data_IF_369520068868
#
_entry.id   IF_369520068868
#
_cell.length_a   1.000
_cell.length_b   1.000
_cell.length_c   1.000
_cell.angle_alpha   90.00
_cell.angle_beta   90.00
_cell.angle_gamma   90.00
#
_symmetry.space_group_name_H-M   'P 1'
#
loop_
_entity.id
_entity.type
_entity.pdbx_description
1 polymer ?
#
# COMPACT_ATOMS: atom_id res chain seq x y z
N UNK A 1 10.71 -16.07 25.45
CA UNK A 1 10.79 -16.28 23.68
C UNK A 1 9.32 -15.55 23.70
N UNK A 2 8.63 -16.43 23.67
CA UNK A 2 7.52 -16.08 23.04
C UNK A 2 7.09 -14.68 23.41
N UNK A 3 6.94 -13.82 25.16
CA UNK A 3 6.39 -12.72 25.31
C UNK A 3 7.59 -11.14 24.26
N UNK A 4 8.74 -11.62 23.82
CA UNK A 4 9.16 -10.79 23.54
C UNK A 4 9.35 -10.81 21.91
N UNK A 5 8.94 -12.18 21.22
CA UNK A 5 8.62 -12.28 19.68
C UNK A 5 7.43 -11.12 19.77
N UNK A 6 5.99 -11.57 20.51
CA UNK A 6 5.21 -10.66 20.72
C UNK A 6 5.05 -9.80 20.45
N UNK A 7 6.34 -8.43 21.21
CA UNK A 7 6.52 -7.18 21.42
C UNK A 7 7.04 -6.76 20.21
N UNK A 8 7.99 -7.11 19.92
CA UNK A 8 8.83 -7.51 18.54
C UNK A 8 7.62 -7.65 17.01
N UNK A 9 6.59 -8.33 17.01
CA UNK A 9 5.89 -8.28 16.32
C UNK A 9 4.79 -7.13 16.34
N UNK A 10 4.31 -6.69 17.43
CA UNK A 10 3.74 -6.12 17.40
C UNK A 10 4.47 -4.52 16.84
N UNK A 11 5.47 -4.21 17.83
CA UNK A 11 6.66 -2.86 17.00
C UNK A 11 7.09 -2.94 15.70
N UNK A 12 7.12 -3.83 15.04
CA UNK A 12 6.86 -3.85 13.60
C UNK A 12 6.00 -3.65 13.08
N UNK A 13 4.78 -4.43 13.34
CA UNK A 13 3.28 -4.27 12.68
C UNK A 13 2.73 -2.73 13.36
N UNK A 14 2.89 -1.86 14.22
CA UNK A 14 2.86 -0.54 14.48
C UNK A 14 3.60 0.33 13.72
N UNK A 15 4.89 0.04 13.43
CA UNK A 15 6.02 0.95 12.94
C UNK A 15 5.94 0.80 11.59
N UNK A 16 5.59 -0.17 10.50
CA UNK A 16 5.42 -0.55 9.39
C UNK A 16 3.65 0.48 8.64
N UNK A 17 2.65 -0.21 9.52
CA UNK A 17 1.48 0.35 9.28
C UNK A 17 1.58 1.84 9.83
N UNK A 18 2.18 2.69 10.04
CA UNK A 18 2.46 3.93 10.57
C UNK A 18 3.00 4.79 9.08
N UNK A 19 4.20 4.57 9.17
CA UNK A 19 5.03 4.64 8.25
C UNK A 19 4.12 4.75 6.39
N UNK A 20 3.73 3.16 6.36
CA UNK A 20 3.30 2.91 4.85
C UNK A 20 2.38 4.20 4.37
N UNK A 21 2.17 4.42 5.39
CA UNK A 21 0.70 5.78 4.94
C UNK A 21 1.53 6.66 4.24
N UNK A 22 2.24 7.16 4.64
CA UNK A 22 2.96 8.01 3.70
C UNK A 22 3.52 7.58 2.10
N UNK A 23 4.19 6.56 2.04
CA UNK A 23 4.72 5.91 0.68
C UNK A 23 3.36 5.63 -0.04
N UNK A 24 2.39 5.29 0.41
CA UNK A 24 1.22 4.96 -0.36
C UNK A 24 0.39 6.32 -0.61
N UNK A 25 0.26 7.64 -0.23
CA UNK A 25 0.22 8.84 -1.29
C UNK A 25 0.68 9.46 -1.86
N UNK A 26 2.77 9.16 -1.50
CA UNK A 26 3.59 9.66 -2.41
C UNK A 26 3.59 9.25 -3.74
N UNK A 27 3.93 8.06 -3.69
CA UNK A 27 4.08 6.92 -5.21
C UNK A 27 2.87 7.42 -6.07
N UNK A 28 1.52 7.50 -5.40
CA UNK A 28 0.19 7.66 -6.37
C UNK A 28 0.07 9.53 -6.62
N UNK A 29 0.41 10.18 -5.59
CA UNK A 29 0.85 11.81 -5.75
C UNK A 29 1.35 12.49 -6.76
N UNK A 30 2.66 11.85 -6.90
CA UNK A 30 3.48 12.04 -7.89
C UNK A 30 3.51 12.15 -9.47
N UNK A 31 2.52 11.06 -9.53
CA UNK A 31 1.74 10.96 -10.66
C UNK A 31 0.25 11.87 -11.29
N UNK A 32 -0.12 12.66 -10.22
CA UNK A 32 -1.11 13.49 -10.41
C UNK A 32 -0.46 14.92 -10.64
N UNK A 33 0.55 14.74 -9.79
CA UNK A 33 1.29 16.59 -10.24
C UNK A 33 1.99 16.14 -11.25
N UNK A 34 2.89 15.08 -12.06
CA UNK A 34 3.36 15.14 -13.08
C UNK A 34 2.21 15.64 -13.98
N UNK A 35 1.21 15.27 -13.68
CA UNK A 35 -0.64 15.04 -14.95
C UNK A 35 -0.41 16.65 -14.93
N UNK A 36 -0.55 17.26 -14.04
CA UNK A 36 -1.29 18.83 -13.58
C UNK A 36 -0.30 19.80 -14.38
N UNK A 37 1.51 19.35 -13.95
CA UNK A 37 2.12 20.12 -14.77
C UNK A 37 2.34 19.92 -16.47
N UNK A 38 1.90 18.63 -16.68
CA UNK A 38 1.82 18.41 -18.60
C UNK A 38 0.94 18.97 -18.71
N UNK A 39 -0.16 19.17 -18.22
CA UNK A 39 -1.39 19.54 -18.87
C UNK A 39 -1.01 21.41 -18.54
N UNK A 40 -0.55 22.46 -17.53
CA UNK A 40 -0.01 23.27 -17.87
C UNK A 40 1.02 23.44 -18.97
N UNK A 41 1.64 22.49 -19.42
CA UNK A 41 3.11 22.51 -20.69
C UNK A 41 2.05 23.19 -21.58
N UNK A 42 0.92 22.12 -21.69
CA UNK A 42 0.15 21.61 -23.00
C UNK A 42 -0.74 22.82 -23.14
N UNK A 43 -1.48 23.25 -21.98
CA UNK A 43 -2.78 24.75 -22.18
C UNK A 43 -2.47 25.71 -22.01
N UNK A 44 -1.18 26.11 -21.08
CA UNK A 44 -0.67 27.38 -20.71
C UNK A 44 -1.95 28.01 -19.65
N UNK A 45 -3.02 27.21 -19.20
CA UNK A 45 -3.44 27.47 -18.31
C UNK A 45 -3.05 27.28 -17.08
N UNK A 46 -3.18 28.25 -15.87
CA UNK A 46 -2.38 29.06 -14.94
C UNK A 46 -3.40 27.94 -13.81
N UNK A 47 -4.35 27.30 -13.50
CA UNK A 47 -4.87 26.61 -12.62
C UNK A 47 -4.62 25.81 -12.38
N UNK A 48 -3.22 25.01 -13.97
CA UNK A 48 -2.93 23.90 -13.39
C UNK A 48 -1.67 23.24 -12.76
N UNK A 49 -0.94 24.98 -12.84
CA UNK A 49 0.66 25.13 -12.62
C UNK A 49 0.09 25.45 -10.94
N UNK A 50 -0.77 26.39 -10.77
CA UNK A 50 -0.97 26.59 -9.41
C UNK A 50 -1.35 24.89 -8.64
N UNK A 51 -2.07 24.26 -9.10
CA UNK A 51 -3.05 22.68 -9.11
C UNK A 51 -0.85 22.14 -8.76
N UNK A 52 -0.49 22.18 -9.42
CA UNK A 52 0.56 21.52 -9.15
C UNK A 52 1.79 22.29 -7.77
N UNK A 53 1.26 23.28 -7.67
CA UNK A 53 2.16 23.93 -6.88
C UNK A 53 1.78 23.44 -5.21
N UNK A 54 0.39 23.41 -5.45
CA UNK A 54 -0.37 23.06 -4.36
C UNK A 54 -0.21 21.74 -3.50
N UNK A 55 -0.10 20.78 -4.77
CA UNK A 55 -0.02 19.39 -4.32
C UNK A 55 1.32 18.72 -4.13
N UNK A 56 2.22 19.55 -4.92
CA UNK A 56 4.10 19.49 -4.13
C UNK A 56 3.82 19.75 -3.28
N UNK A 57 3.24 20.75 -2.20
CA UNK A 57 3.75 21.03 -0.92
C UNK A 57 3.13 20.06 0.01
N UNK A 58 1.82 19.43 -0.23
CA UNK A 58 0.95 18.68 0.29
C UNK A 58 2.34 17.20 0.23
N UNK A 59 2.78 17.06 -1.33
CA UNK A 59 3.99 15.90 -1.73
C UNK A 59 5.23 16.01 -0.19
N UNK A 60 5.76 17.12 -0.19
CA UNK A 60 6.83 17.43 0.41
C UNK A 60 6.69 17.22 2.00
N UNK A 61 5.36 17.39 2.35
CA UNK A 61 5.19 17.10 3.68
C UNK A 61 5.33 16.10 4.14
N UNK A 62 4.27 15.31 3.19
CA UNK A 62 4.15 13.89 3.45
C UNK A 62 5.34 12.77 3.37
N UNK A 63 6.44 13.25 2.24
CA UNK A 63 7.31 12.73 1.67
C UNK A 63 8.20 12.84 3.14
N UNK A 64 8.38 13.97 3.72
CA UNK A 64 9.41 14.43 5.41
C UNK A 64 8.66 13.45 6.18
N UNK A 65 7.35 13.05 6.15
CA UNK A 65 6.90 11.94 7.27
C UNK A 65 7.56 10.81 7.00
N UNK A 66 7.71 10.58 5.91
CA UNK A 66 8.03 9.32 5.02
C UNK A 66 9.35 9.02 5.82
N UNK A 67 10.25 9.97 5.06
CA UNK A 67 11.62 9.79 5.82
C UNK A 67 11.69 9.09 7.43
N UNK A 68 11.12 10.47 8.11
CA UNK A 68 11.28 10.18 9.69
C UNK A 68 10.77 9.40 10.04
N UNK A 69 9.91 8.56 9.44
CA UNK A 69 8.92 7.41 10.07
C UNK A 69 9.75 5.73 9.64
N UNK A 70 10.44 6.19 8.43
CA UNK A 70 11.33 4.97 8.01
C UNK A 70 12.77 4.70 8.15
N UNK A 71 12.75 6.03 8.79
CA UNK A 71 14.51 5.87 9.29
C UNK A 71 14.58 4.63 10.82
N UNK A 72 13.59 5.09 11.28
CA UNK A 72 13.57 4.24 12.57
C UNK A 72 13.17 2.56 12.11
N UNK A 73 12.61 2.55 11.18
CA UNK A 73 12.27 1.52 10.67
C UNK A 73 13.08 0.14 10.33
N UNK A 74 13.86 0.88 9.70
CA UNK A 74 15.30 0.16 9.38
C UNK A 74 16.42 -0.04 10.79
N UNK A 75 16.51 1.07 11.39
CA UNK A 75 17.05 0.41 12.79
C UNK A 75 16.58 -0.65 13.22
N UNK A 76 15.03 -1.09 13.35
CA UNK A 76 14.69 -2.68 13.59
C UNK A 76 15.24 -3.68 13.04
N UNK A 77 15.98 -3.88 11.68
CA UNK A 77 16.21 -5.23 11.03
C UNK A 77 17.70 -5.28 12.22
N UNK A 78 18.43 -4.34 12.65
CA UNK A 78 19.64 -4.94 13.41
C UNK A 78 19.12 -4.83 14.81
N UNK A 79 18.30 -4.19 15.26
CA UNK A 79 17.95 -5.01 16.69
C UNK A 79 17.10 -5.67 16.82
N UNK A 80 15.88 -5.26 16.76
CA UNK A 80 14.30 -6.76 17.00
C UNK A 80 15.20 -8.01 16.04
N UNK A 81 15.22 -7.92 14.80
CA UNK A 81 15.51 -8.67 14.01
C UNK A 81 16.74 -8.98 13.47
N UNK A 82 17.82 -9.13 13.99
CA UNK A 82 19.13 -9.30 13.80
C UNK A 82 19.65 -10.06 13.25
N UNK A 83 18.75 -11.84 13.64
CA UNK A 83 18.80 -12.90 13.22
C UNK A 83 18.39 -13.12 11.71
N UNK A 84 17.02 -12.88 11.49
CA UNK A 84 16.89 -12.80 10.28
C UNK A 84 17.96 -11.84 9.31
N UNK A 85 18.18 -10.07 9.45
CA UNK A 85 19.55 -9.71 9.08
C UNK A 85 20.50 -10.17 8.41
N UNK A 86 21.20 -11.48 9.79
CA UNK A 86 21.95 -12.18 9.29
C UNK A 86 21.80 -12.90 8.37
N UNK A 87 20.81 -13.56 8.66
CA UNK A 87 20.73 -14.77 7.72
C UNK A 87 20.15 -14.04 5.98
N UNK A 88 19.28 -13.78 5.98
CA UNK A 88 19.07 -13.07 4.70
C UNK A 88 19.32 -11.61 3.96
N UNK A 89 20.65 -10.91 4.99
CA UNK A 89 20.99 -9.59 4.43
C UNK A 89 21.64 -9.92 3.22
N UNK A 90 22.14 -10.96 2.49
CA UNK A 90 22.97 -11.22 1.07
C UNK A 90 21.99 -11.01 0.25
N UNK A 91 20.78 -11.35 0.29
CA UNK A 91 19.45 -11.05 -0.39
C UNK A 91 18.63 -9.57 -0.04
N UNK A 92 17.84 -9.62 0.85
CA UNK A 92 17.36 -8.49 1.29
C UNK A 92 18.14 -6.77 1.72
N UNK A 93 19.62 -7.42 1.91
CA UNK A 93 20.17 -5.90 2.45
C UNK A 93 20.36 -5.55 0.86
N UNK A 94 20.78 -6.08 -0.33
CA UNK A 94 21.11 -5.55 -1.73
C UNK A 94 19.55 -4.93 -2.09
N UNK A 95 18.93 -5.23 -1.80
CA UNK A 95 17.50 -3.83 -2.67
C UNK A 95 17.03 -3.17 -1.68
N UNK A 96 17.68 -2.97 -0.36
CA UNK A 96 17.16 -1.96 0.70
C UNK A 96 18.49 -1.27 0.65
N UNK A 97 19.21 -1.60 -0.08
CA UNK A 97 20.87 -0.79 0.03
C UNK A 97 20.45 -0.06 -1.86
N UNK A 98 19.91 -0.88 -2.68
CA UNK A 98 19.41 0.09 -3.77
C UNK A 98 19.22 1.20 -3.85
N UNK A 99 17.62 0.30 -2.98
CA UNK A 99 16.21 1.64 -2.39
C UNK A 99 16.70 2.93 -2.06
N UNK A 100 17.55 2.84 -0.74
CA UNK A 100 18.48 3.81 -0.35
C UNK A 100 19.27 5.07 -1.22
N UNK A 101 20.41 4.11 -1.93
CA UNK A 101 21.09 4.89 -2.90
C UNK A 101 20.65 5.09 -3.94
N UNK A 102 19.97 4.36 -4.79
CA UNK A 102 19.20 5.04 -5.82
C UNK A 102 18.11 5.51 -5.86
N UNK A 103 17.00 4.91 -5.25
CA UNK A 103 15.53 5.86 -5.48
C UNK A 103 15.48 6.82 -4.47
N UNK A 104 15.86 6.63 -3.19
CA UNK A 104 15.52 7.67 -2.42
C UNK A 104 16.77 8.70 -2.58
N UNK A 105 18.03 8.67 -2.47
CA UNK A 105 18.67 9.97 -3.36
C UNK A 105 18.12 10.77 -4.55
N UNK A 106 17.88 9.70 -5.85
CA UNK A 106 16.94 10.46 -7.02
C UNK A 106 15.84 11.57 -6.52
N UNK A 107 15.10 10.65 -5.13
CA UNK A 107 13.85 11.80 -5.08
C UNK A 107 14.02 12.95 -4.18
N UNK A 108 14.64 12.36 -3.12
CA UNK A 108 15.20 13.72 -2.34
C UNK A 108 16.28 15.34 -2.81
N UNK A 109 16.78 14.29 -3.81
CA UNK A 109 17.71 15.63 -4.33
C UNK A 109 16.73 16.28 -5.62
N UNK A 110 16.16 15.63 -6.17
CA UNK A 110 15.47 16.93 -6.98
C UNK A 110 13.96 17.11 -6.54
N UNK A 111 14.03 16.90 -5.25
CA UNK A 111 12.44 17.54 -4.50
C UNK A 111 12.66 19.23 -4.02
N UNK A 112 14.19 19.28 -3.59
CA UNK A 112 14.35 21.32 -3.33
C UNK A 112 14.17 21.57 -5.07
N UNK A 113 14.57 20.92 -6.08
CA UNK A 113 14.53 21.79 -6.92
C UNK A 113 13.32 21.55 -7.69
N UNK A 114 12.44 20.39 -7.74
CA UNK A 114 11.00 20.74 -7.81
C UNK A 114 9.90 22.07 -6.86
N UNK A 115 10.35 21.96 -5.61
CA UNK A 115 9.65 23.00 -4.83
C UNK A 115 9.97 24.28 -5.28
N UNK A 116 11.54 25.05 -5.67
CA UNK A 116 11.78 26.43 -5.69
C UNK A 116 12.41 26.27 -6.82
N UNK A 117 13.04 25.19 -7.49
CA UNK A 117 13.47 25.45 -9.04
C UNK A 117 12.59 26.30 -10.23
N UNK A 118 11.53 26.65 -10.29
CA UNK A 118 10.79 26.66 -11.75
C UNK A 118 11.23 28.47 -12.03
N UNK A 119 11.64 29.23 -11.20
CA UNK A 119 11.88 30.34 -11.67
C UNK A 119 13.54 29.79 -12.42
N UNK A 120 14.30 29.48 -11.57
CA UNK A 120 15.60 28.93 -12.39
C UNK A 120 15.78 28.11 -13.93
N UNK A 121 15.07 26.97 -13.41
CA UNK A 121 14.93 26.14 -14.35
C UNK A 121 14.02 26.43 -15.44
N UNK A 122 12.74 26.89 -15.43
CA UNK A 122 11.61 26.91 -16.46
C UNK A 122 10.89 25.87 -16.48
N UNK A 123 9.82 26.13 -16.92
CA UNK A 123 8.37 25.15 -16.94
C UNK A 123 8.87 23.79 -17.75
N UNK A 124 9.63 23.78 -18.54
CA UNK A 124 10.21 22.61 -19.14
C UNK A 124 10.86 21.22 -18.36
N UNK A 125 12.07 22.04 -17.78
CA UNK A 125 12.85 20.98 -16.88
C UNK A 125 12.08 21.53 -15.91
N UNK A 126 11.41 22.09 -14.92
CA UNK A 126 10.84 21.84 -13.74
C UNK A 126 10.03 20.78 -13.96
N UNK A 127 9.22 20.26 -15.33
CA UNK A 127 8.41 19.38 -15.69
C UNK A 127 9.52 18.08 -15.29
N UNK A 128 10.79 17.97 -15.97
CA UNK A 128 11.51 16.85 -15.85
C UNK A 128 11.94 16.35 -14.30
N UNK A 129 12.30 17.45 -13.54
CA UNK A 129 12.63 17.04 -12.04
C UNK A 129 10.98 16.70 -11.68
N UNK A 130 9.94 16.71 -12.05
CA UNK A 130 8.48 16.09 -11.09
C UNK A 130 8.38 14.73 -11.66
N UNK A 131 8.78 14.52 -13.10
CA UNK A 131 8.97 13.32 -13.73
C UNK A 131 10.14 12.66 -13.02
N UNK A 132 11.29 12.92 -12.67
CA UNK A 132 12.45 11.96 -11.78
C UNK A 132 12.05 11.76 -10.86
N UNK A 133 11.29 12.34 -9.88
CA UNK A 133 10.70 12.40 -8.36
C UNK A 133 9.77 11.22 -8.77
N UNK A 134 8.65 11.28 -9.99
CA UNK A 134 8.08 10.29 -9.56
C UNK A 134 8.23 8.68 -10.16
N UNK A 135 9.67 8.84 -10.92
CA UNK A 135 10.31 7.83 -11.38
C UNK A 135 10.99 6.86 -10.21
N UNK A 136 11.85 8.24 -9.12
CA UNK A 136 12.14 7.17 -8.00
C UNK A 136 11.40 7.23 -6.74
N UNK A 137 10.23 7.76 -6.38
CA UNK A 137 9.05 6.87 -6.03
C UNK A 137 8.59 5.95 -6.70
N UNK A 138 8.20 5.32 -7.71
CA UNK A 138 8.13 4.58 -7.90
C UNK A 138 8.96 3.23 -7.76
N UNK A 139 10.13 3.67 -8.69
CA UNK A 139 11.43 2.50 -8.46
C UNK A 139 11.72 2.45 -6.73
N UNK A 140 11.05 2.96 -5.98
CA UNK A 140 11.88 2.73 -4.67
C UNK A 140 10.52 1.68 -3.88
N UNK A 141 9.24 2.12 -4.59
CA UNK A 141 8.27 0.86 -4.53
C UNK A 141 8.44 0.16 -5.06
N UNK A 142 9.30 -0.44 -6.03
CA UNK A 142 9.86 -1.82 -6.68
C UNK A 142 10.84 -2.16 -6.20
N UNK A 143 11.36 -1.91 -5.22
CA UNK A 143 13.06 -2.21 -4.97
C UNK A 143 11.94 -2.80 -3.64
N UNK A 144 10.99 -2.44 -2.46
CA UNK A 144 10.74 -2.70 -1.23
C UNK A 144 10.03 -3.63 -1.81
N UNK A 145 8.62 -3.29 -2.68
CA UNK A 145 7.79 -5.06 -3.23
C UNK A 145 9.14 -6.19 -3.85
N UNK A 146 9.91 -5.90 -4.18
CA UNK A 146 11.09 -6.81 -4.97
C UNK A 146 11.36 -7.68 -3.34
N UNK A 147 12.23 -7.22 -2.25
CA UNK A 147 12.25 -7.75 -1.45
C UNK A 147 10.94 -8.56 -0.86
N UNK A 148 9.59 -8.16 -0.72
CA UNK A 148 8.55 -8.34 0.02
C UNK A 148 8.11 -9.65 -0.83
N UNK A 149 8.68 -9.59 -1.79
CA UNK A 149 7.94 -10.79 -3.42
C UNK A 149 9.24 -11.86 -3.00
N UNK A 150 10.50 -11.78 -2.44
CA UNK A 150 11.33 -12.90 -2.68
C UNK A 150 10.80 -13.70 -1.20
N UNK A 151 10.56 -12.93 -0.07
CA UNK A 151 10.01 -13.60 0.86
C UNK A 151 9.18 -14.15 0.86
N UNK A 152 7.81 -13.87 0.05
CA UNK A 152 6.27 -14.53 -0.19
C UNK A 152 7.08 -15.41 -1.15
N UNK A 153 7.86 -15.52 -2.09
CA UNK A 153 8.39 -16.54 -3.07
C UNK A 153 9.52 -16.33 -3.27
N UNK A 154 10.71 -17.34 -2.46
CA UNK A 154 11.66 -17.24 -2.54
C UNK A 154 12.58 -18.13 -3.82
N UNK A 155 13.21 -17.44 -4.59
CA UNK A 155 13.96 -17.69 -6.11
C UNK A 155 15.19 -17.42 -6.15
N UNK A 156 16.61 -17.82 -6.80
CA UNK A 156 17.68 -17.35 -7.23
C UNK A 156 18.67 -16.73 -6.23
N UNK A 157 18.16 -17.91 -4.60
CA UNK A 157 19.30 -17.84 -3.54
C UNK A 157 20.02 -19.30 -3.88
N UNK A 158 21.06 -19.21 -3.40
CA UNK A 158 21.68 -20.76 -1.99
C UNK A 158 21.97 -20.35 -0.48
N UNK A 159 21.83 -21.29 0.14
CA UNK A 159 21.74 -21.13 1.54
C UNK A 159 23.38 -22.17 1.62
N UNK A 160 24.56 -21.38 2.25
CA UNK A 160 25.51 -21.48 2.42
C UNK A 160 25.61 -22.33 4.04
N UNK A 161 26.94 -23.15 4.41
CA UNK A 161 27.12 -24.21 5.44
C UNK A 161 26.85 -23.50 6.67
N UNK A 162 27.05 -21.98 6.53
CA UNK A 162 26.59 -21.47 7.75
C UNK A 162 25.28 -20.93 8.30
N UNK A 163 24.12 -21.32 7.41
CA UNK A 163 22.83 -20.98 7.24
C UNK A 163 22.57 -20.21 6.13
N UNK A 164 23.70 -19.26 6.27
CA UNK A 164 23.27 -17.66 5.34
C UNK A 164 22.71 -17.81 3.97
N UNK A 165 21.49 -17.20 3.55
CA UNK A 165 21.15 -17.15 2.00
C UNK A 165 22.07 -16.15 1.46
N UNK A 166 22.25 -16.46 0.23
CA UNK A 166 22.77 -15.67 -0.85
C UNK A 166 22.26 -15.70 -1.94
N UNK A 167 22.54 -13.94 -2.74
CA UNK A 167 21.67 -14.08 -3.84
C UNK A 167 22.24 -14.75 -4.90
N UNK A 168 22.28 -15.84 -5.88
CA UNK A 168 22.99 -16.35 -6.90
C UNK A 168 22.61 -15.80 -8.11
N UNK A 169 21.48 -15.39 -8.12
CA UNK A 169 20.51 -14.94 -9.85
C UNK A 169 19.69 -13.59 -9.47
N UNK A 170 20.02 -12.56 -10.23
CA UNK A 170 19.66 -11.21 -9.77
C UNK A 170 18.51 -11.29 -10.68
N UNK A 171 18.50 -11.94 -11.59
CA UNK A 171 17.55 -12.11 -12.75
C UNK A 171 16.20 -12.87 -12.21
N UNK A 172 16.65 -13.71 -11.38
CA UNK A 172 15.56 -14.64 -10.91
C UNK A 172 14.77 -13.88 -9.62
N UNK A 173 15.43 -12.91 -9.33
CA UNK A 173 14.86 -12.24 -8.27
C UNK A 173 14.08 -11.10 -8.71
N UNK A 174 14.25 -10.15 -9.92
CA UNK A 174 13.81 -9.41 -10.44
C UNK A 174 12.87 -9.53 -11.58
N UNK A 175 12.45 -10.96 -11.91
CA UNK A 175 11.48 -11.67 -12.50
C UNK A 175 10.64 -12.47 -11.58
N UNK A 176 10.86 -12.38 -10.48
CA UNK A 176 10.10 -12.77 -9.51
C UNK A 176 8.67 -13.06 -9.84
N UNK A 177 8.23 -14.57 -10.25
CA UNK A 177 6.67 -14.18 -10.44
C UNK A 177 5.27 -13.53 -9.75
N UNK A 178 6.14 -13.35 -8.74
CA UNK A 178 5.16 -12.78 -7.01
C UNK A 178 5.41 -11.44 -7.40
N UNK A 179 6.41 -11.11 -7.92
CA UNK A 179 6.80 -9.36 -8.29
C UNK A 179 5.74 -8.11 -9.07
N UNK A 180 5.72 -8.74 -10.27
CA UNK A 180 4.68 -7.68 -10.79
C UNK A 180 3.54 -7.88 -10.78
N UNK A 181 3.36 -8.74 -10.51
CA UNK A 181 1.35 -8.82 -9.76
C UNK A 181 1.55 -7.91 -8.70
N UNK A 182 2.02 -8.06 -7.75
CA UNK A 182 2.70 -7.92 -6.01
C UNK A 182 2.75 -6.31 -6.37
N UNK A 183 3.71 -5.23 -7.20
CA UNK A 183 4.25 -4.48 -7.13
C UNK A 183 3.25 -3.70 -8.42
N UNK A 184 2.47 -4.01 -9.34
CA UNK A 184 1.90 -3.40 -10.00
C UNK A 184 -0.02 -3.33 -9.24
N UNK A 185 -0.24 -4.00 -8.31
CA UNK A 185 -1.67 -3.82 -7.29
C UNK A 185 -1.40 -2.79 -6.47
N UNK A 186 0.29 -2.84 -5.57
CA UNK A 186 0.09 -1.85 -4.65
C UNK A 186 0.53 -0.17 -5.53
N UNK A 187 0.91 -0.22 -6.87
CA UNK A 187 0.44 1.13 -7.34
C UNK A 187 -0.42 1.35 -7.39
N UNK A 188 -1.19 0.62 -8.39
CA UNK A 188 -2.75 0.96 -7.90
C UNK A 188 -3.62 1.43 -7.16
N UNK A 189 -3.29 0.59 -6.10
CA UNK A 189 -3.43 0.75 -4.63
C UNK A 189 -3.24 2.08 -4.44
N UNK A 190 -2.01 2.53 -4.32
CA UNK A 190 -1.25 4.25 -4.19
C UNK A 190 -2.03 5.23 -5.29
N UNK A 191 -2.76 4.57 -6.42
CA UNK A 191 -3.22 5.83 -7.46
C UNK A 191 -4.43 5.70 -6.61
N UNK A 192 -5.42 4.79 -6.36
CA UNK A 192 -6.29 4.74 -5.52
C UNK A 192 -6.77 5.70 -4.39
N UNK A 193 -5.83 5.77 -3.28
CA UNK A 193 -5.48 6.44 -2.39
C UNK A 193 -5.17 7.78 -2.72
N UNK A 194 -4.66 8.22 -3.48
CA UNK A 194 -3.77 9.56 -4.06
C UNK A 194 -5.55 10.30 -4.45
N UNK A 195 -5.71 9.28 -5.64
CA UNK A 195 -7.63 9.89 -6.32
C UNK A 195 -9.02 10.74 -5.37
N UNK A 196 -8.51 9.52 -3.94
CA UNK A 196 -9.54 10.14 -3.10
C UNK A 196 -8.86 10.88 -2.42
N UNK A 197 -7.75 11.44 -2.01
CA UNK A 197 -7.43 12.15 -1.48
C UNK A 197 -7.31 13.81 -2.49
N UNK A 198 -7.36 13.81 -3.44
CA UNK A 198 -7.28 14.84 -4.63
C UNK A 198 -9.38 14.70 -4.40
N UNK A 199 -9.66 13.82 -4.97
CA UNK A 199 -11.51 14.22 -4.76
C UNK A 199 -11.75 14.96 -3.61
N UNK A 200 -11.38 14.14 -2.32
CA UNK A 200 -11.84 14.63 -1.50
C UNK A 200 -11.81 16.01 -0.96
N UNK A 201 -10.27 16.73 -1.05
CA UNK A 201 -9.94 17.57 -0.74
C UNK A 201 -10.71 18.41 -1.82
N UNK A 202 -10.97 18.04 -2.96
CA UNK A 202 -11.96 18.90 -4.17
C UNK A 202 -12.91 19.16 -3.72
N UNK A 203 -13.74 18.14 -3.36
CA UNK A 203 -14.86 18.34 -2.58
C UNK A 203 -15.58 19.09 -1.64
N UNK A 204 -14.25 18.85 -0.26
CA UNK A 204 -14.56 19.86 0.90
C UNK A 204 -14.10 21.44 0.36
N UNK A 205 -13.50 21.65 -0.91
CA UNK A 205 -13.65 22.64 -1.62
C UNK A 205 -15.20 23.65 -1.96
N UNK A 206 -15.68 22.53 -2.74
CA UNK A 206 -16.94 22.69 -3.34
C UNK A 206 -18.18 23.09 -2.73
N UNK A 207 -18.15 22.05 -1.25
CA UNK A 207 -19.17 22.15 -0.20
C UNK A 207 -18.58 23.09 0.78
N UNK A 208 -17.23 23.78 0.66
CA UNK A 208 -16.99 25.07 1.59
C UNK A 208 -17.59 26.52 0.59
N UNK A 209 -18.26 25.92 -0.35
CA UNK A 209 -17.70 27.37 -1.53
C UNK A 209 -16.06 28.14 -1.12
N UNK A 210 -15.27 27.35 -1.20
CA UNK A 210 -13.77 27.97 -0.88
C UNK A 210 -13.38 27.21 -1.84
N UNK A 211 -12.46 28.31 -3.00
CA UNK A 211 -11.29 27.86 -3.88
C UNK A 211 -12.29 26.80 -5.29
N UNK A 212 -13.71 26.97 -5.51
CA UNK A 212 -14.22 26.46 -6.18
C UNK A 212 -13.89 26.11 -7.63
N UNK A 213 -13.31 27.06 -7.99
CA UNK A 213 -12.56 26.68 -10.08
C UNK A 213 -11.40 25.25 -9.20
N UNK A 214 -10.90 25.09 -7.91
CA UNK A 214 -9.65 24.57 -7.93
C UNK A 214 -10.37 23.16 -7.37
N UNK A 215 -11.82 23.19 -6.57
CA UNK A 215 -12.41 21.84 -6.65
C UNK A 215 -13.24 21.01 -7.37
N UNK A 216 -13.72 22.01 -8.75
CA UNK A 216 -14.10 21.28 -9.45
C UNK A 216 -12.92 20.24 -10.21
N UNK A 217 -11.60 20.84 -10.51
CA UNK A 217 -10.26 20.61 -11.02
C UNK A 217 -9.81 19.25 -9.99
N UNK A 218 -9.40 19.17 -9.00
CA UNK A 218 -8.84 18.53 -8.08
C UNK A 218 -10.73 16.59 -7.90
N UNK A 219 -11.76 17.35 -8.11
CA UNK A 219 -12.63 16.73 -7.95
C UNK A 219 -13.10 15.58 -9.38
N UNK A 220 -12.71 16.08 -10.61
CA UNK A 220 -12.94 15.90 -12.12
C UNK A 220 -11.73 14.97 -12.19
N UNK A 221 -10.55 15.45 -11.64
CA UNK A 221 -9.11 14.88 -11.96
C UNK A 221 -8.94 13.39 -10.79
N UNK A 222 -9.71 13.22 -9.46
CA UNK A 222 -10.07 12.59 -8.92
C UNK A 222 -10.61 11.44 -9.05
N UNK A 223 -12.31 12.10 -9.60
CA UNK A 223 -12.67 10.48 -9.76
C UNK A 223 -12.53 9.66 -11.46
N UNK A 224 -11.94 10.74 -11.88
CA UNK A 224 -11.28 9.97 -13.29
C UNK A 224 -10.75 9.15 -13.24
N UNK A 225 -9.28 9.36 -12.48
CA UNK A 225 -8.14 8.83 -12.02
C UNK A 225 -8.53 7.49 -11.04
N UNK A 226 -9.44 7.90 -9.82
CA UNK A 226 -9.75 7.08 -9.28
C UNK A 226 -10.53 5.89 -9.64
N UNK A 227 -11.34 5.99 -10.60
CA UNK A 227 -12.00 4.87 -11.76
C UNK A 227 -11.55 3.85 -12.04
N UNK A 228 -10.24 4.49 -12.98
CA UNK A 228 -9.11 3.67 -13.61
C UNK A 228 -8.41 2.85 -12.78
N UNK A 229 -7.77 3.72 -11.72
CA UNK A 229 -7.49 2.51 -10.55
C UNK A 229 -7.93 1.74 -9.93
N UNK A 230 -9.00 2.35 -9.09
CA UNK A 230 -9.94 0.99 -8.85
C UNK A 230 -10.29 -0.21 -9.93
N UNK A 231 -10.62 -0.23 -10.65
CA UNK A 231 -10.51 -0.80 -12.03
C UNK A 231 -8.99 -1.91 -12.52
N UNK A 232 -7.84 -1.42 -12.03
CA UNK A 232 -7.01 -1.88 -12.02
C UNK A 232 -6.99 -2.73 -11.10
N UNK A 233 -6.93 -2.22 -10.10
CA UNK A 233 -6.28 -2.97 -8.85
C UNK A 233 -7.34 -3.73 -8.53
N UNK A 234 -8.30 -3.63 -9.21
CA UNK A 234 -9.20 -5.29 -8.74
C UNK A 234 -9.46 -6.70 -9.49
N UNK A 235 -9.36 -6.57 -11.28
CA UNK A 235 -9.43 -7.22 -12.40
C UNK A 235 -8.03 -7.38 -12.70
N UNK A 236 -7.45 -6.82 -13.51
CA UNK A 236 -5.73 -7.26 -13.60
C UNK A 236 -4.83 -7.97 -12.41
N UNK A 237 -4.92 -6.16 -11.81
CA UNK A 237 -3.56 -6.98 -10.81
C UNK A 237 -3.94 -7.87 -9.14
N UNK A 238 -5.52 -7.52 -8.71
CA UNK A 238 -6.16 -8.38 -7.84
C UNK A 238 -5.97 -9.63 -8.36
N UNK A 239 -6.62 -9.89 -9.54
CA UNK A 239 -6.82 -11.00 -10.53
C UNK A 239 -5.25 -12.06 -10.24
N UNK A 240 -4.47 -11.29 -10.62
CA UNK A 240 -2.90 -11.78 -10.82
C UNK A 240 -2.53 -12.35 -9.65
N UNK A 241 -2.69 -11.59 -8.58
CA UNK A 241 -1.86 -12.00 -7.24
C UNK A 241 -2.88 -12.92 -6.44
N UNK A 242 -3.92 -12.84 -6.50
CA UNK A 242 -4.94 -14.32 -6.26
C UNK A 242 -4.72 -15.72 -6.77
N UNK A 243 -4.62 -15.34 -7.93
CA UNK A 243 -3.46 -16.61 -9.12
C UNK A 243 -2.42 -17.32 -8.57
N UNK A 244 -1.37 -15.75 -8.11
CA UNK A 244 -0.15 -16.20 -7.67
C UNK A 244 -0.37 -16.77 -5.95
N UNK A 245 -1.22 -16.29 -4.93
CA UNK A 245 -1.63 -16.70 -3.90
C UNK A 245 -1.95 -18.89 -4.13
N UNK A 246 -3.26 -18.36 -4.71
CA UNK A 246 -3.20 -19.80 -5.06
C UNK A 246 -2.63 -21.08 -5.27
N UNK A 247 -1.49 -20.64 -6.39
CA UNK A 247 -0.31 -21.13 -6.64
C UNK A 247 0.90 -22.04 -5.77
N UNK A 248 1.25 -20.70 -5.05
CA UNK A 248 2.25 -21.06 -4.60
C UNK A 248 2.11 -20.59 -3.01
N UNK A 249 0.85 -20.31 -2.44
CA UNK A 249 0.81 -20.11 -1.04
C UNK A 249 -0.59 -20.95 -0.98
N UNK A 250 -1.22 -22.22 -1.25
CA UNK A 250 -2.26 -22.66 -1.31
C UNK A 250 -2.82 -22.46 0.03
N UNK A 251 -2.53 -23.06 1.29
CA UNK A 251 -2.78 -22.69 2.79
C UNK A 251 -3.47 -21.46 2.83
N UNK A 252 -2.53 -20.21 2.38
CA UNK A 252 -2.62 -18.76 2.56
C UNK A 252 -3.96 -18.76 1.90
N UNK A 253 -4.25 -19.34 0.37
CA UNK A 253 -5.63 -18.97 0.06
C UNK A 253 -7.00 -19.75 0.74
N UNK A 254 -6.84 -20.96 0.89
CA UNK A 254 -7.47 -21.76 1.79
C UNK A 254 -7.86 -20.85 3.31
N UNK A 255 -6.89 -19.91 3.91
CA UNK A 255 -7.16 -19.16 5.21
C UNK A 255 -7.81 -18.18 5.12
N UNK A 256 -7.65 -17.15 3.86
CA UNK A 256 -7.82 -16.29 3.56
C UNK A 256 -9.44 -16.05 2.68
N UNK A 257 -9.81 -17.40 2.23
CA UNK A 257 -11.30 -17.37 1.89
C UNK A 257 -12.05 -17.77 2.89
N UNK A 258 -11.45 -18.64 4.39
CA UNK A 258 -12.43 -19.42 4.92
C UNK A 258 -12.50 -20.44 4.78
N UNK A 259 -11.61 -21.28 3.98
CA UNK A 259 -12.18 -22.84 3.36
C UNK A 259 -11.69 -23.72 3.83
N UNK A 260 -12.09 -23.99 5.35
CA UNK A 260 -11.86 -25.19 6.27
C UNK A 260 -11.53 -26.19 6.12
N UNK A 261 -12.70 -26.69 4.82
CA UNK A 261 -12.94 -28.33 4.15
C UNK A 261 -12.93 -28.35 2.79
N UNK A 262 -11.90 -29.21 2.09
CA UNK A 262 -11.74 -28.72 0.47
C UNK A 262 -13.49 -29.30 -0.26
N UNK A 263 -13.48 -27.96 -0.83
CA UNK A 263 -14.51 -28.10 -1.87
C UNK A 263 -14.28 -28.96 -3.05
N UNK A 264 -15.03 -30.00 -3.75
CA UNK A 264 -14.64 -30.72 -4.34
C UNK A 264 -15.60 -30.61 -5.74
N UNK A 265 -16.96 -29.78 -5.93
CA UNK A 265 -17.62 -29.50 -6.88
C UNK A 265 -17.71 -28.23 -7.33
N UNK A 266 -16.42 -27.09 -7.00
CA UNK A 266 -16.69 -26.09 -7.02
C UNK A 266 -17.16 -25.20 -5.58
N UNK A 267 -16.24 -24.36 -5.16
CA UNK A 267 -15.90 -23.50 -4.50
C UNK A 267 -16.96 -22.00 -4.53
N UNK A 268 -17.49 -21.80 -3.46
CA UNK A 268 -18.27 -20.98 -3.02
C UNK A 268 -17.57 -19.29 -3.21
N UNK A 269 -17.98 -18.48 -3.38
CA UNK A 269 -16.98 -16.89 -2.50
C UNK A 269 -18.35 -16.62 -1.58
N UNK A 270 -17.56 -16.46 -0.33
CA UNK A 270 -18.07 -15.95 0.71
C UNK A 270 -17.79 -14.31 0.78
N UNK A 271 -18.98 -13.55 0.42
CA UNK A 271 -18.95 -11.75 0.65
C UNK A 271 -18.93 -11.83 2.44
N UNK A 272 -20.18 -12.36 2.83
CA UNK A 272 -20.06 -11.87 4.27
C UNK A 272 -19.63 -13.00 5.22
N UNK A 273 -18.92 -13.70 6.35
CA UNK A 273 -18.53 -14.60 7.15
C UNK A 273 -18.57 -14.55 8.67
N UNK A 274 -18.22 -15.40 9.18
CA UNK A 274 -17.65 -15.29 10.43
C UNK A 274 -16.36 -16.80 10.82
N UNK A 275 -15.27 -16.58 10.71
CA UNK A 275 -14.39 -17.89 10.90
C UNK A 275 -14.64 -18.08 12.31
N UNK A 276 -15.15 -19.72 12.10
CA UNK A 276 -15.00 -20.60 13.95
C UNK A 276 -13.82 -21.32 13.55
N UNK A 277 -12.92 -21.02 14.07
CA UNK A 277 -11.10 -21.33 13.71
C UNK A 277 -11.71 -22.93 14.46
N UNK A 278 -12.18 -22.86 15.77
CA UNK A 278 -12.16 -23.90 16.62
C UNK A 278 -13.13 -25.13 16.18
N UNK A 279 -14.38 -24.61 15.37
CA UNK A 279 -15.42 -25.45 14.81
C UNK A 279 -15.31 -25.99 13.33
N UNK A 280 -14.33 -25.45 12.83
CA UNK A 280 -13.47 -25.45 11.35
C UNK A 280 -14.74 -24.98 10.14
N UNK A 281 -15.19 -24.13 10.70
CA UNK A 281 -16.65 -23.31 9.84
C UNK A 281 -16.50 -22.02 9.96
N UNK A 282 -17.68 -21.84 8.67
CA UNK A 282 -17.70 -20.07 8.76
C UNK A 282 -19.39 -19.92 9.20
N UNK A 283 -19.95 -19.53 9.69
CA UNK A 283 -20.80 -18.83 10.82
C UNK A 283 -21.68 -17.91 9.70
N UNK A 284 -23.18 -17.81 9.72
CA UNK A 284 -23.40 -16.41 9.39
C UNK A 284 -22.97 -16.36 7.94
N UNK A 285 -22.92 -17.49 7.05
CA UNK A 285 -22.17 -16.95 5.91
C UNK A 285 -23.10 -16.38 4.82
N UNK A 286 -23.22 -15.26 3.47
CA UNK A 286 -23.37 -15.66 2.73
C UNK A 286 -22.48 -15.42 1.65
N UNK A 287 -23.54 -16.18 0.74
CA UNK A 287 -22.13 -16.69 -0.49
C UNK A 287 -22.85 -17.22 -1.66
N UNK A 288 -22.02 -16.75 -3.03
CA UNK A 288 -22.54 -17.09 -3.90
C UNK A 288 -21.73 -18.39 -4.97
N UNK A 289 -22.06 -19.72 -5.15
CA UNK A 289 -22.21 -20.95 -5.35
C UNK A 289 -21.14 -20.79 -6.63
N UNK A 290 -20.25 -21.36 -6.80
CA UNK A 290 -19.11 -21.91 -7.30
C UNK A 290 -18.33 -20.41 -8.19
N UNK A 291 -18.60 -19.69 -8.01
CA UNK A 291 -18.00 -18.13 -8.46
C UNK A 291 -16.51 -18.45 -8.06
N UNK A 292 -15.92 -19.06 -7.08
CA UNK A 292 -14.22 -18.71 -6.53
C UNK A 292 -14.06 -19.97 -7.11
N UNK A 293 -14.24 -20.71 -7.43
CA UNK A 293 -13.62 -22.27 -8.82
C UNK A 293 -13.77 -21.05 -9.97
N UNK A 294 -14.51 -20.35 -10.26
CA UNK A 294 -14.55 -19.84 -11.28
C UNK A 294 -13.35 -18.71 -11.68
N UNK A 295 -13.62 -17.83 -10.74
CA UNK A 295 -12.41 -17.06 -10.33
C UNK A 295 -11.10 -17.19 -10.12
N UNK A 296 -10.71 -18.61 -9.83
CA UNK A 296 -9.75 -19.33 -9.66
C UNK A 296 -8.87 -19.65 -10.72
N UNK A 297 -9.46 -20.63 -11.55
CA UNK A 297 -9.64 -21.48 -12.43
C UNK A 297 -10.07 -20.97 -14.13
N UNK A 298 -10.86 -20.24 -13.74
CA UNK A 298 -11.81 -19.97 -15.31
C UNK A 298 -12.57 -21.19 -15.15
N UNK A 299 -12.99 -22.10 -14.38
CA UNK A 299 -14.19 -23.30 -14.40
C UNK A 299 -14.57 -23.38 -13.01
N UNK A 300 -15.88 -23.64 -13.32
CA UNK A 300 -17.44 -23.99 -11.80
C UNK A 300 -16.88 -24.35 -11.66
N UNK A 301 -16.93 -25.61 -11.81
CA UNK A 301 -16.35 -27.12 -10.87
C UNK A 301 -15.17 -27.85 -10.53
N UNK A 302 -14.46 -26.39 -10.47
CA UNK A 302 -12.84 -27.25 -10.42
C UNK A 302 -12.82 -27.01 -8.54
N UNK A 303 -12.14 -27.92 -7.95
CA UNK A 303 -12.11 -28.51 -6.63
C UNK A 303 -10.84 -27.28 -6.40
N UNK A 304 -11.10 -26.67 -4.91
CA UNK A 304 -10.02 -25.73 -4.17
C UNK A 304 -9.97 -26.27 -2.64
N UNK A 305 -8.96 -26.79 -3.19
CA UNK A 305 -8.19 -27.25 -1.34
C UNK A 305 -8.89 -26.43 -0.28
N UNK A 306 -9.01 -27.20 1.17
CA UNK A 306 -9.20 -26.53 1.95
C UNK A 306 -8.44 -26.24 2.87
N UNK A 307 -8.23 -26.03 4.20
CA UNK A 307 -7.09 -26.00 5.33
C UNK A 307 -7.02 -27.46 5.93
N UNK A 308 -7.74 -28.41 5.49
CA UNK A 308 -7.70 -29.81 6.28
C UNK A 308 -6.61 -31.26 4.83
N UNK A 309 -6.68 -30.32 4.04
CA UNK A 309 -5.21 -30.96 3.20
C UNK A 309 -3.98 -30.68 3.74
N UNK A 310 -3.59 -29.52 4.82
CA UNK A 310 -2.63 -29.63 5.27
C UNK A 310 -2.53 -29.58 6.65
N UNK A 311 -1.12 -29.85 6.97
CA UNK A 311 -0.43 -29.54 8.18
C UNK A 311 -0.45 -28.35 9.08
N UNK A 312 -1.55 -28.24 10.67
CA UNK A 312 -1.65 -27.20 11.22
C UNK A 312 -0.45 -26.58 11.61
N UNK A 313 1.24 -26.85 11.28
CA UNK A 313 2.03 -26.45 11.66
C UNK A 313 2.13 -25.61 10.78
N UNK A 314 1.84 -25.41 9.61
CA UNK A 314 2.06 -24.32 8.49
C UNK A 314 0.69 -23.68 8.18
N UNK A 315 -0.34 -23.77 9.01
CA UNK A 315 -1.69 -22.46 9.16
C UNK A 315 -0.75 -21.47 9.74
N UNK A 316 -1.46 -20.22 8.63
CA UNK A 316 -1.38 -19.06 9.35
C UNK A 316 -2.02 -18.92 10.52
N UNK A 317 -1.27 -18.21 11.53
CA UNK A 317 -1.71 -17.95 13.15
C UNK A 317 -2.37 -17.78 13.65
N UNK A 318 -2.70 -16.56 12.58
CA UNK A 318 -4.34 -15.81 12.24
C UNK A 318 -5.03 -15.79 11.67
N UNK A 319 -5.38 -17.34 11.70
CA UNK A 319 -6.74 -16.89 10.46
C UNK A 319 -7.85 -16.39 10.36
N UNK A 320 -8.51 -15.94 11.82
CA UNK A 320 -9.84 -14.96 11.90
C UNK A 320 -9.23 -13.42 11.73
N UNK A 321 -7.75 -12.68 11.63
CA UNK A 321 -7.51 -11.73 11.65
C UNK A 321 -7.19 -11.71 9.56
N UNK A 322 -6.66 -12.57 9.36
CA UNK A 322 -6.44 -12.63 7.99
C UNK A 322 -7.86 -12.76 7.31
N UNK A 323 -8.45 -13.41 7.33
CA UNK A 323 -10.10 -13.83 6.85
C UNK A 323 -10.74 -12.78 7.02
N UNK A 324 -10.60 -11.76 7.74
CA UNK A 324 -11.03 -10.21 7.66
C UNK A 324 -10.54 -9.00 6.94
N UNK A 325 -8.99 -9.00 7.11
CA UNK A 325 -8.50 -8.00 6.61
C UNK A 325 -8.62 -8.27 4.90
N UNK A 326 -8.42 -9.41 4.65
CA UNK A 326 -8.91 -9.82 2.90
C UNK A 326 -10.18 -9.23 2.75
N UNK A 327 -11.25 -9.43 4.20
CA UNK A 327 -12.88 -8.95 3.29
C UNK A 327 -13.20 -8.02 3.14
N UNK A 328 -12.50 -6.99 4.35
CA UNK A 328 -12.22 -5.29 4.25
C UNK A 328 -11.43 -4.65 3.23
N UNK A 329 -10.65 -5.34 2.56
CA UNK A 329 -9.73 -4.70 1.23
C UNK A 329 -10.37 -5.18 0.56
N UNK A 330 -11.25 -6.41 -0.59
CA UNK A 330 -12.08 -6.51 -1.21
C UNK A 330 -13.70 -5.70 -1.24
N UNK A 331 -14.08 -5.82 -0.28
CA UNK A 331 -15.23 -5.09 0.38
C UNK A 331 -15.25 -3.82 0.19
N UNK A 332 -14.20 -3.06 0.52
CA UNK A 332 -13.83 -1.30 0.11
C UNK A 332 -13.64 -1.48 -1.28
N UNK A 333 -12.46 -1.76 -1.73
CA UNK A 333 -12.33 -2.34 -3.52
C UNK A 333 -13.39 -2.28 -3.96
N UNK A 334 -14.73 -2.69 -3.81
CA UNK A 334 -15.98 -3.18 -4.86
C UNK A 334 -16.52 -1.74 -4.12
N UNK A 335 -16.87 -0.86 -2.86
CA UNK A 335 -17.27 0.24 -2.99
C UNK A 335 -17.16 1.35 -3.33
N UNK A 336 -15.39 1.47 -3.87
CA UNK A 336 -14.35 2.25 -4.23
C UNK A 336 -14.56 2.42 -5.69
N UNK A 337 -15.09 1.44 -6.49
CA UNK A 337 -15.56 1.18 -7.79
C UNK A 337 -16.79 1.76 -8.32
N UNK A 338 -17.71 1.38 -7.57
CA UNK A 338 -18.96 1.37 -7.50
C UNK A 338 -19.16 3.21 -7.21
N UNK A 339 -18.86 4.04 -5.98
CA UNK A 339 -18.56 5.60 -6.14
C UNK A 339 -18.00 6.20 -7.20
N UNK A 340 -16.93 5.44 -7.54
CA UNK A 340 -15.96 6.36 -8.27
C UNK A 340 -16.57 6.36 -9.79
N UNK A 341 -17.41 4.84 -10.47
CA UNK A 341 -18.27 4.65 -11.51
C UNK A 341 -19.26 5.47 -11.35
N UNK A 342 -20.13 5.53 -10.67
CA UNK A 342 -21.18 6.71 -9.92
C UNK A 342 -21.04 8.20 -10.33
N UNK A 343 -19.56 8.81 -9.84
CA UNK A 343 -19.03 9.81 -9.72
C UNK A 343 -18.51 10.49 -10.99
N UNK A 344 -18.37 9.72 -12.09
CA UNK A 344 -17.83 9.23 -13.33
C UNK A 344 -19.16 9.79 -14.33
N UNK A 345 -20.08 8.91 -13.95
CA UNK A 345 -21.31 8.87 -14.80
C UNK A 345 -21.87 10.11 -14.50
N UNK A 346 -22.08 10.52 -12.98
CA UNK A 346 -22.80 11.69 -13.06
C UNK A 346 -21.67 13.33 -13.60
N UNK A 347 -20.39 13.42 -13.86
CA UNK A 347 -19.73 13.90 -14.22
C UNK A 347 -19.85 14.01 -15.89
N UNK A 348 -19.99 13.07 -16.55
CA UNK A 348 -20.43 12.95 -17.89
C UNK A 348 -22.02 13.71 -18.38
N UNK A 349 -22.65 13.52 -17.39
CA UNK A 349 -24.16 14.29 -17.16
C UNK A 349 -23.97 15.84 -16.54
N UNK A 350 -22.92 16.28 -16.48
CA UNK A 350 -22.51 17.76 -15.89
C UNK A 350 -22.77 18.48 -14.67
N UNK A 351 -23.57 16.64 -13.96
CA UNK A 351 -24.10 17.03 -12.31
C UNK A 351 -22.98 17.10 -11.42
N UNK A 352 -21.99 16.38 -11.62
CA UNK A 352 -21.33 16.09 -10.43
C UNK A 352 -21.51 17.21 -9.08
N UNK A 353 -20.47 18.22 -9.62
CA UNK A 353 -20.21 19.66 -9.06
C UNK A 353 -21.55 20.14 -8.03
N UNK A 354 -23.19 19.91 -8.20
CA UNK A 354 -24.06 20.32 -8.16
C UNK A 354 -24.51 19.07 -6.55
N UNK A 355 -24.52 17.79 -7.05
CA UNK A 355 -24.85 16.57 -6.12
C UNK A 355 -24.02 16.42 -4.85
N UNK A 356 -24.65 17.06 -4.16
CA UNK A 356 -24.29 17.56 -2.62
C UNK A 356 -23.71 16.34 -2.10
N UNK A 357 -24.41 15.03 -2.25
CA UNK A 357 -24.34 13.44 -1.13
C UNK A 357 -23.25 12.95 -1.95
N UNK A 358 -22.81 13.09 -3.13
CA UNK A 358 -21.81 12.79 -3.69
C UNK A 358 -20.68 13.01 -3.21
N UNK A 359 -20.57 14.50 -3.19
CA UNK A 359 -19.09 15.52 -2.57
C UNK A 359 -18.93 15.18 -1.37
N UNK A 360 -20.37 14.28 -0.22
CA UNK A 360 -19.81 14.39 0.78
C UNK A 360 -19.86 12.71 1.11
N UNK A 361 -20.08 12.06 0.49
CA UNK A 361 -19.84 10.74 -0.09
C UNK A 361 -17.78 10.75 -0.08
N UNK A 362 -17.57 11.31 -1.24
CA UNK A 362 -16.09 11.79 -1.67
C UNK A 362 -14.97 12.25 -0.55
N UNK A 363 -15.66 13.35 0.04
CA UNK A 363 -15.19 13.64 1.51
C UNK A 363 -14.75 12.68 2.58
N UNK A 364 -15.90 12.02 2.69
CA UNK A 364 -16.06 10.87 3.96
C UNK A 364 -14.97 9.82 3.70
N UNK A 365 -14.94 9.24 2.73
CA UNK A 365 -14.24 8.03 1.98
C UNK A 365 -12.66 7.95 1.51
N UNK A 366 -12.42 9.65 1.79
CA UNK A 366 -10.49 10.17 2.18
C UNK A 366 -9.82 9.08 2.88
N UNK A 367 -10.70 9.04 4.55
CA UNK A 367 -9.51 7.58 4.54
C UNK A 367 -9.26 6.06 4.74
N UNK A 368 -10.77 5.84 3.70
CA UNK A 368 -11.11 4.55 3.49
C UNK A 368 -10.02 3.92 2.65
N UNK A 369 -9.07 4.70 1.75
CA UNK A 369 -8.62 3.65 0.71
C UNK A 369 -7.59 3.74 1.67
N UNK A 370 -6.97 4.23 2.87
CA UNK A 370 -5.59 3.43 3.84
C UNK A 370 -5.79 2.20 4.22
N UNK A 371 -7.32 2.71 4.57
CA UNK A 371 -8.08 1.73 5.48
C UNK A 371 -7.91 -0.09 4.70
N UNK A 372 -7.85 0.32 3.83
CA UNK A 372 -7.88 -0.95 2.61
C UNK A 372 -6.51 -1.55 2.18
N UNK A 373 -5.52 -0.49 2.11
CA UNK A 373 -4.40 -0.72 1.63
C UNK A 373 -4.03 -1.62 3.24
N UNK A 374 -3.67 -1.06 4.05
CA UNK A 374 -3.41 -1.70 5.45
C UNK A 374 -4.32 -3.32 5.22
N UNK A 375 -5.02 -3.32 5.19
CA UNK A 375 -5.97 -4.65 4.96
C UNK A 375 -4.86 -5.29 4.04
N UNK A 376 -5.00 -4.88 2.83
CA UNK A 376 -4.24 -5.54 2.01
C UNK A 376 -2.89 -6.29 2.53
N UNK A 377 -2.25 -5.29 3.16
CA UNK A 377 -0.77 -5.68 3.73
C UNK A 377 -0.91 -6.74 5.04
N UNK A 378 -2.05 -6.39 5.71
CA UNK A 378 -2.41 -7.84 6.79
C UNK A 378 -2.56 -8.87 6.26
N UNK A 379 -3.35 -9.01 5.34
CA UNK A 379 -3.59 -10.23 4.25
C UNK A 379 -2.18 -10.95 3.96
N UNK A 380 -1.66 -10.16 3.02
CA UNK A 380 -0.33 -10.62 3.11
C UNK A 380 0.91 -10.91 3.98
N UNK A 381 0.92 -10.22 4.97
CA UNK A 381 2.01 -10.79 6.34
C UNK A 381 1.54 -11.70 7.14
N UNK A 382 0.07 -11.75 7.11
CA UNK A 382 -0.80 -12.40 8.46
C UNK A 382 -0.53 -14.04 7.26
N UNK A 383 -0.81 -14.13 6.33
CA UNK A 383 -1.31 -15.26 5.16
C UNK A 383 0.19 -16.10 5.00
N UNK A 384 1.08 -15.05 5.27
CA UNK A 384 2.63 -15.82 5.42
C UNK A 384 3.33 -16.34 6.43
N UNK A 385 2.56 -16.19 7.60
CA UNK A 385 2.82 -16.77 8.87
C UNK A 385 2.63 -18.66 8.61
N UNK A 386 3.46 -18.95 9.48
CA UNK A 386 4.06 -19.10 10.53
C UNK A 386 5.69 -18.42 9.82
N UNK A 387 6.07 -18.19 8.54
CA UNK A 387 6.91 -17.62 7.89
C UNK A 387 7.30 -16.14 8.14
N UNK A 388 8.76 -16.05 7.76
CA UNK A 388 9.84 -14.70 7.67
C UNK A 388 10.04 -14.78 6.18
N UNK A 389 10.23 -16.22 5.61
CA UNK A 389 10.64 -16.21 4.35
C UNK A 389 10.05 -17.65 4.16
N UNK A 390 8.92 -17.60 3.18
CA UNK A 390 7.71 -18.89 3.30
C UNK A 390 8.77 -20.37 2.84
N UNK A 391 8.48 -21.33 3.71
CA UNK A 391 8.90 -22.35 3.41
C UNK A 391 10.28 -22.11 3.75
N UNK A 392 10.81 -21.51 4.32
CA UNK A 392 12.51 -21.43 4.49
C UNK A 392 13.04 -21.23 6.37
N UNK A 393 12.34 -19.87 6.24
CA UNK A 393 12.17 -19.52 7.97
C UNK A 393 11.37 -19.09 8.36
N UNK A 394 11.16 -19.93 10.12
CA UNK A 394 10.14 -19.23 10.31
C UNK A 394 10.15 -17.84 11.14
N UNK A 395 9.04 -17.37 11.60
CA UNK A 395 9.22 -16.17 11.98
C UNK A 395 9.81 -15.91 13.93
N UNK A 396 9.77 -17.21 14.67
CA UNK A 396 10.30 -17.52 15.37
C UNK A 396 11.95 -17.13 15.57
N UNK A 397 12.87 -17.88 14.07
CA UNK A 397 13.91 -18.08 14.71
C UNK A 397 14.31 -16.98 13.99
N UNK A 398 13.83 -15.88 13.76
CA UNK A 398 14.09 -14.20 12.93
C UNK A 398 14.53 -13.13 13.73
N UNK A 399 14.16 -13.38 15.28
CA UNK A 399 14.18 -12.45 16.25
C UNK A 399 15.59 -12.22 16.85
N UNK A 400 15.78 -11.32 17.57
CA UNK A 400 17.36 -11.43 18.09
C UNK A 400 16.99 -12.30 19.41
N UNK A 401 18.11 -12.55 19.67
CA UNK A 401 18.73 -13.84 20.99
C UNK A 401 19.13 -12.75 22.14
N UNK A 402 19.66 -11.21 21.49
CA UNK A 402 20.26 -10.62 22.55
C UNK A 402 19.52 -9.90 23.30
N UNK A 403 17.87 -9.59 22.49
CA UNK A 403 16.54 -8.25 23.15
C UNK A 403 16.02 -9.02 24.19
N UNK A 404 15.78 -8.51 25.34
CA UNK A 404 14.75 -8.83 26.25
C UNK A 404 13.33 -8.07 26.41
N UNK A 405 12.57 -8.68 26.67
CA UNK A 405 10.66 -8.14 26.44
C UNK A 405 10.67 -7.17 26.97
N UNK A 406 11.35 -6.77 28.04
CA UNK A 406 11.31 -5.15 28.58
C UNK A 406 11.87 -3.73 27.72
N UNK A 407 13.12 -4.37 26.83
CA UNK A 407 13.58 -3.41 26.16
C UNK A 407 12.73 -3.29 24.70
N UNK A 408 12.09 -4.31 24.24
CA UNK A 408 11.24 -4.14 23.65
C UNK A 408 10.09 -3.26 23.36
N UNK A 409 8.87 -4.05 24.99
CA UNK A 409 8.21 -3.34 25.45
C UNK A 409 8.33 -1.54 25.06
N UNK A 410 9.55 -1.33 26.21
CA UNK A 410 10.24 0.10 26.14
C UNK A 410 10.10 0.86 25.32
N UNK A 411 10.82 -0.31 23.85
CA UNK A 411 10.72 0.81 22.77
C UNK A 411 9.35 0.85 21.82
N UNK A 412 8.71 -0.33 21.96
CA UNK A 412 7.07 -0.05 21.42
C UNK A 412 6.30 1.46 21.98
N UNK A 413 6.59 1.56 23.39
CA UNK A 413 5.74 2.36 23.68
C UNK A 413 6.14 3.95 23.34
N UNK A 414 7.78 3.88 23.14
CA UNK A 414 8.27 5.04 22.78
C UNK A 414 7.97 5.27 21.14
N UNK A 415 7.76 3.89 20.31
CA UNK A 415 7.54 4.74 18.84
C UNK A 415 5.98 4.75 18.90
N UNK A 416 4.98 4.19 19.66
CA UNK A 416 3.42 4.53 19.38
C UNK A 416 3.43 6.01 19.88
N UNK A 417 4.48 6.89 21.23
CA UNK A 417 4.28 8.11 21.40
C UNK A 417 5.10 9.04 20.66
N UNK A 418 5.88 8.39 20.23
CA UNK A 418 7.00 9.27 19.28
C UNK A 418 5.74 9.65 17.67
N UNK A 419 5.40 8.72 17.04
CA UNK A 419 4.47 8.66 15.71
C UNK A 419 3.02 8.81 16.31
N UNK A 420 2.18 9.07 17.29
CA UNK A 420 1.47 9.69 17.36
C UNK A 420 1.67 11.15 18.10
N UNK A 421 2.42 11.81 18.09
CA UNK A 421 2.91 12.85 18.13
C UNK A 421 3.56 13.58 16.86
N UNK A 422 3.94 12.96 16.02
CA UNK A 422 4.22 13.26 14.96
C UNK A 422 2.96 13.13 13.77
N UNK A 423 1.99 12.10 14.19
CA UNK A 423 0.94 12.08 13.39
C UNK A 423 -0.11 13.49 13.93
N UNK A 424 0.13 13.59 15.09
CA UNK A 424 -0.88 15.58 15.19
C UNK A 424 -0.09 16.56 14.69
N UNK A 425 1.47 16.06 14.43
CA UNK A 425 1.90 17.35 13.73
C UNK A 425 1.59 17.56 12.27
N UNK A 426 1.25 16.66 11.81
CA UNK A 426 1.15 16.01 9.95
C UNK A 426 -0.17 16.76 9.81
N UNK A 427 -1.13 16.39 10.62
CA UNK A 427 -2.52 16.72 10.17
C UNK A 427 -2.53 18.31 10.82
N UNK A 428 -2.17 18.63 11.93
CA UNK A 428 -2.17 20.03 12.00
C UNK A 428 -1.30 20.93 10.95
N UNK A 429 -0.25 20.22 10.20
CA UNK A 429 0.27 21.41 8.95
C UNK A 429 -0.51 21.03 7.84
N UNK A 430 -0.73 19.71 7.51
CA UNK A 430 -1.80 19.52 5.93
C UNK A 430 -2.79 20.45 6.20
N UNK A 431 -3.51 20.30 7.43
CA UNK A 431 -4.63 21.14 7.49
C UNK A 431 -4.41 22.23 7.33
N UNK A 432 -3.43 23.27 7.50
CA UNK A 432 -3.39 24.45 7.22
C UNK A 432 -2.08 24.72 6.05
N UNK A 433 -2.16 24.08 5.02
CA UNK A 433 -1.84 23.35 3.68
C UNK A 433 -3.32 23.78 3.02
N UNK A 434 -4.13 22.75 3.31
CA UNK A 434 -5.51 22.71 2.39
C UNK A 434 -6.15 24.13 3.07
N UNK A 435 -6.27 24.40 4.28
CA UNK A 435 -6.82 25.76 4.61
C UNK A 435 -6.34 26.89 3.74
N UNK A 436 -5.11 27.29 3.64
CA UNK A 436 -4.46 28.20 2.43
C UNK A 436 -5.10 27.73 0.94
N UNK A 437 -5.01 26.83 0.48
CA UNK A 437 -5.47 26.49 -0.69
C UNK A 437 -4.54 27.16 -1.59
N UNK A 438 -4.96 26.73 -3.37
CA UNK A 438 -3.89 26.98 -4.12
C UNK A 438 -3.44 28.38 -4.60
N UNK A 439 -4.09 29.40 -3.71
CA UNK A 439 -3.76 30.59 -4.63
C UNK A 439 -3.05 31.50 -3.61
N UNK A 440 -2.35 31.23 -2.50
CA UNK A 440 -1.63 31.72 -2.03
C UNK A 440 0.08 31.81 -2.84
N UNK A 441 0.01 33.18 -3.43
CA UNK A 441 1.53 33.43 -3.69
C UNK A 441 2.77 33.22 -2.38
N UNK A 442 3.70 33.17 -2.92
CA UNK A 442 5.00 33.08 -2.75
C UNK A 442 5.53 32.22 -1.49
N UNK A 443 6.16 31.08 -2.07
CA UNK A 443 7.34 30.13 -1.59
C UNK A 443 8.04 30.86 -0.77
N UNK A 444 8.24 32.45 -0.44
CA UNK A 444 9.57 33.11 -0.38
C UNK A 444 8.93 33.61 1.12
N UNK A 445 8.26 33.01 1.74
CA UNK A 445 7.40 33.39 3.54
C UNK A 445 7.29 32.04 4.15
N UNK A 446 8.18 31.35 4.07
CA UNK A 446 8.12 29.51 4.74
C UNK A 446 9.44 29.74 4.76
#
# INVERSE_FOLDING_TARGET
>A
MEEMLFYDRMQFAFTITFHYLFPQLTMGLSLIIVYFKWKYLRTNIEEYNHATKFWMKVFALNFAMGVVTGIPMEFQFGTNWAKFSELTGGIIGQTLAMEGMFSFFLESSFLGLFLFGEKLLGHKWHFVTGLLICIGSWASGYLIIATHSWMQNPVGYEILENGRFVLTNFKALFLNPWLWPSYLHNQAASMVTSSFVVAGIGAFYLLSKKNVAYGKLFVKTGVIFGLISCVIVAVPTGDLLAKNVVKYQPVTFAAMEGIFHTEKKGAEIVLIGQPDVKDKKLDNKIAVPNILSFLTYGSWHEEIKGLDQFDESVHPTNISGLYYAYHVMVGLGTIFIGLMAFAVFQLCRKKLFETKWILWSLLFMLPFPYIANTAGWYTAELGRQPWLVYNLLRTADGASPTVSSGNTLFTLLGFIGLYLLLGMLFLLLIGKIINKGPHTDNIENI
#
